data_IF_252819188787
#
_entry.id   IF_252819188787
#
_cell.length_a   1.000
_cell.length_b   1.000
_cell.length_c   1.000
_cell.angle_alpha   90.00
_cell.angle_beta   90.00
_cell.angle_gamma   90.00
#
_symmetry.space_group_name_H-M   'P 1'
#
loop_
_entity.id
_entity.type
_entity.pdbx_description
1 polymer ?
#
# COMPACT_ATOMS: atom_id res chain seq x y z
N UNK A 1 22.41 -0.04 5.52
CA UNK A 1 21.32 -1.46 6.16
C UNK A 1 21.61 -2.95 5.52
N UNK A 2 21.34 -3.14 4.46
CA UNK A 2 21.81 -4.29 3.82
C UNK A 2 22.92 -5.24 3.52
N UNK A 3 23.99 -4.13 3.56
CA UNK A 3 25.68 -4.48 3.78
C UNK A 3 25.32 -5.12 5.00
N UNK A 4 25.44 -4.29 6.22
CA UNK A 4 24.88 -4.83 7.89
C UNK A 4 24.75 -5.71 7.65
N UNK A 5 23.09 -5.79 7.72
CA UNK A 5 22.47 -7.21 7.79
C UNK A 5 23.06 -8.20 7.21
N UNK A 6 24.11 -8.77 5.84
CA UNK A 6 24.53 -9.72 5.21
C UNK A 6 25.93 -10.35 6.26
N UNK A 7 26.42 -9.00 6.66
CA UNK A 7 27.70 -9.33 7.31
C UNK A 7 27.45 -10.01 8.58
N UNK A 8 26.32 -9.36 9.15
CA UNK A 8 26.37 -9.50 10.78
C UNK A 8 25.44 -10.53 10.52
N UNK A 9 24.35 -11.43 10.08
CA UNK A 9 24.21 -12.60 9.79
C UNK A 9 24.75 -13.58 9.05
N UNK A 10 26.23 -13.26 8.07
CA UNK A 10 26.86 -13.77 7.15
C UNK A 10 26.16 -14.54 6.03
N UNK A 11 25.16 -13.81 5.61
CA UNK A 11 24.65 -14.24 4.00
C UNK A 11 25.01 -13.35 3.06
N UNK A 12 24.86 -13.96 2.18
CA UNK A 12 25.66 -13.45 0.73
C UNK A 12 24.50 -12.49 0.19
N UNK A 13 23.11 -12.73 0.51
CA UNK A 13 21.89 -11.94 0.17
C UNK A 13 21.12 -12.05 1.13
N UNK A 14 20.08 -10.93 0.80
CA UNK A 14 18.76 -11.04 1.80
C UNK A 14 17.70 -10.89 1.00
N UNK A 15 16.82 -10.95 1.50
CA UNK A 15 15.29 -10.95 1.54
C UNK A 15 14.64 -9.60 1.14
N UNK A 16 14.48 -8.82 0.39
CA UNK A 16 13.72 -7.59 0.32
C UNK A 16 12.17 -7.84 0.45
N UNK A 17 11.28 -7.11 1.65
CA UNK A 17 9.91 -6.88 1.27
C UNK A 17 9.48 -5.47 1.93
N UNK A 18 8.83 -4.70 0.80
CA UNK A 18 8.28 -4.11 1.12
C UNK A 18 6.54 -3.73 1.10
N UNK A 19 5.69 -3.16 2.31
CA UNK A 19 4.58 -3.30 2.07
C UNK A 19 3.81 -1.54 1.91
N UNK A 20 2.94 -1.47 1.04
CA UNK A 20 2.31 -0.34 0.97
C UNK A 20 3.26 1.10 0.28
N UNK A 21 3.42 2.03 0.91
CA UNK A 21 4.66 2.83 0.57
C UNK A 21 5.70 2.56 0.65
N UNK A 22 6.43 1.33 1.58
CA UNK A 22 7.58 0.67 1.42
C UNK A 22 7.85 0.09 0.08
N UNK A 23 7.03 -0.52 -0.63
CA UNK A 23 6.68 -0.98 -1.87
C UNK A 23 7.68 0.46 -3.10
N UNK A 24 7.09 1.28 -3.15
CA UNK A 24 7.38 2.58 -3.73
C UNK A 24 8.99 2.37 -3.51
N UNK A 25 9.75 2.62 -2.31
CA UNK A 25 11.49 1.99 -2.30
C UNK A 25 11.30 0.57 -2.22
N UNK A 26 10.78 -0.14 -2.09
CA UNK A 26 11.31 -1.31 -2.26
C UNK A 26 11.69 -1.67 -3.85
N UNK A 27 10.77 -1.87 -4.52
CA UNK A 27 11.09 -1.87 -6.30
C UNK A 27 12.21 -1.32 -6.67
N UNK A 28 12.71 -0.14 -6.41
CA UNK A 28 13.40 0.64 -6.88
C UNK A 28 14.86 0.67 -5.95
N UNK A 29 14.83 0.16 -5.31
CA UNK A 29 16.13 -0.44 -4.64
C UNK A 29 16.72 -1.91 -4.59
N UNK A 30 15.22 -2.38 -5.61
CA UNK A 30 15.39 -4.26 -6.01
C UNK A 30 16.21 -3.72 -7.23
N UNK A 31 15.55 -2.90 -8.32
CA UNK A 31 16.15 -2.46 -9.52
C UNK A 31 17.32 -2.17 -9.37
N UNK A 32 18.10 -1.05 -8.02
CA UNK A 32 19.56 -0.51 -8.36
C UNK A 32 20.26 -1.75 -7.69
N UNK A 33 19.92 -2.94 -6.76
CA UNK A 33 20.94 -3.58 -6.32
C UNK A 33 20.62 -4.94 -6.52
N UNK A 34 19.76 -5.28 -7.20
CA UNK A 34 19.27 -6.51 -7.82
C UNK A 34 21.06 -8.02 -7.11
N UNK A 35 21.75 -7.67 -7.15
CA UNK A 35 23.01 -8.77 -6.85
C UNK A 35 23.11 -9.08 -5.34
N UNK A 36 22.59 -7.96 -4.50
CA UNK A 36 22.29 -8.00 -2.98
C UNK A 36 21.36 -8.85 -2.38
N UNK A 37 20.11 -9.25 -3.48
CA UNK A 37 19.06 -9.68 -3.08
C UNK A 37 18.13 -10.84 -3.40
N UNK A 38 17.73 -11.81 -2.99
CA UNK A 38 17.40 -13.22 -2.61
C UNK A 38 16.00 -13.17 -4.11
N UNK A 39 14.82 -12.03 -3.35
CA UNK A 39 13.83 -11.98 -4.46
C UNK A 39 13.63 -10.31 -3.92
N UNK A 40 12.56 -10.03 -4.50
CA UNK A 40 11.98 -9.04 -4.06
C UNK A 40 10.16 -9.30 -3.88
N UNK A 41 9.65 -9.36 -2.50
CA UNK A 41 8.34 -9.37 -1.94
C UNK A 41 7.70 -8.06 -1.83
N UNK A 42 6.79 -7.67 -2.66
CA UNK A 42 5.56 -6.89 -2.69
C UNK A 42 4.42 -7.25 -1.72
N UNK A 43 3.93 -6.52 -0.54
CA UNK A 43 2.50 -6.39 0.22
C UNK A 43 2.01 -5.40 -0.60
N UNK A 44 0.97 -5.34 -1.09
CA UNK A 44 -0.07 -4.35 -1.78
C UNK A 44 1.15 -3.24 -2.86
N UNK A 45 1.07 -3.64 -3.98
CA UNK A 45 2.82 -2.87 -4.78
C UNK A 45 2.01 -1.65 -5.30
N UNK A 46 2.61 -0.42 -4.73
CA UNK A 46 2.43 0.63 -5.23
C UNK A 46 2.87 0.49 -6.93
N UNK A 47 1.63 1.19 -7.88
CA UNK A 47 1.88 1.13 -9.32
C UNK A 47 2.07 2.62 -9.75
N UNK A 48 1.15 3.26 -9.69
CA UNK A 48 0.54 4.36 -9.95
C UNK A 48 -0.36 4.79 -9.40
N UNK A 49 -0.01 5.79 -7.61
CA UNK A 49 -0.17 6.17 -6.56
C UNK A 49 -1.78 7.22 -6.89
N UNK A 50 -1.81 8.08 -8.16
CA UNK A 50 -2.75 9.42 -8.05
C UNK A 50 -3.43 8.64 -9.60
N UNK A 51 -2.90 7.30 -10.16
CA UNK A 51 -4.32 6.77 -10.75
C UNK A 51 -5.00 5.94 -9.96
N UNK A 52 -4.53 5.38 -8.61
CA UNK A 52 -4.98 4.50 -7.61
C UNK A 52 -6.27 5.37 -6.92
N UNK A 53 -5.50 6.50 -6.76
CA UNK A 53 -7.02 7.49 -5.66
C UNK A 53 -7.65 8.09 -7.19
N UNK A 54 -7.77 8.36 -8.26
CA UNK A 54 -8.19 8.31 -9.51
C UNK A 54 -9.34 7.38 -9.32
N UNK A 55 -9.15 6.07 -9.17
CA UNK A 55 -10.02 4.55 -9.33
C UNK A 55 -10.86 4.68 -8.04
N UNK A 56 -9.92 4.97 -6.99
CA UNK A 56 -10.74 5.17 -5.62
C UNK A 56 -11.43 6.12 -5.11
N UNK A 57 -11.24 7.39 -5.71
CA UNK A 57 -12.56 8.28 -5.96
C UNK A 57 -13.73 7.30 -6.56
N UNK A 58 -13.43 7.29 -7.86
CA UNK A 58 -14.78 6.90 -9.07
C UNK A 58 -15.79 5.71 -8.52
N UNK A 59 -14.99 4.46 -7.67
CA UNK A 59 -15.33 3.43 -7.38
C UNK A 59 -16.28 3.95 -5.67
N UNK A 60 -15.80 4.75 -5.22
CA UNK A 60 -16.89 5.43 -3.79
C UNK A 60 -17.49 5.61 -4.57
N UNK A 61 -17.40 7.02 -5.08
CA UNK A 61 -18.81 7.85 -6.46
C UNK A 61 -20.01 6.78 -6.74
N UNK A 62 -20.05 6.10 -7.40
CA UNK A 62 -20.57 4.87 -7.88
C UNK A 62 -21.34 4.06 -6.48
N UNK A 63 -20.55 3.71 -5.80
CA UNK A 63 -21.46 2.59 -4.94
C UNK A 63 -22.23 3.34 -3.70
N UNK A 64 -21.47 4.91 -3.48
CA UNK A 64 -22.88 5.62 -2.62
C UNK A 64 -23.36 6.08 -3.51
N UNK A 65 -23.58 6.11 -4.31
CA UNK A 65 -25.41 5.82 -5.46
C UNK A 65 -26.13 4.78 -5.79
N UNK A 66 -25.11 3.89 -5.71
CA UNK A 66 -25.74 2.39 -5.67
C UNK A 66 -26.69 1.94 -4.67
N UNK A 67 -25.48 2.42 -3.41
CA UNK A 67 -25.82 1.83 -2.01
C UNK A 67 -27.04 3.56 -1.10
N UNK A 68 -28.23 3.98 -2.30
CA UNK A 68 -28.50 5.38 -1.71
C UNK A 68 -28.41 6.63 -1.13
N UNK A 69 -27.03 6.28 -0.65
CA UNK A 69 -26.00 7.46 0.00
C UNK A 69 -25.77 8.80 -0.85
N UNK A 70 -27.01 9.38 -1.04
CA UNK A 70 -27.11 10.50 -2.23
C UNK A 70 -25.62 11.95 -1.27
N UNK A 71 -25.72 11.81 -0.30
CA UNK A 71 -25.01 12.95 0.77
C UNK A 71 -23.70 12.23 0.78
N UNK A 72 -23.03 11.29 0.38
CA UNK A 72 -21.58 10.97 0.40
C UNK A 72 -21.29 11.00 -0.63
N UNK A 73 -22.23 10.92 -1.82
CA UNK A 73 -21.69 10.67 -3.37
C UNK A 73 -21.61 12.02 -3.77
N UNK A 74 -22.39 13.20 -2.94
CA UNK A 74 -22.20 14.31 -3.93
C UNK A 74 -21.04 15.33 -3.02
N UNK A 75 -20.45 14.59 -1.61
CA UNK A 75 -19.28 15.40 -1.15
C UNK A 75 -18.10 14.53 -1.50
N UNK A 76 -18.15 12.88 -2.28
CA UNK A 76 -16.96 13.02 -3.24
C UNK A 76 -17.06 13.43 -4.41
N UNK A 77 -17.99 13.85 -5.28
CA UNK A 77 -18.22 14.54 -6.57
C UNK A 77 -17.77 16.07 -6.82
N UNK A 78 -18.23 16.53 -4.91
CA UNK A 78 -17.24 18.07 -5.00
C UNK A 78 -15.76 17.94 -4.98
N UNK A 79 -15.81 16.90 -4.51
CA UNK A 79 -13.31 17.05 -4.36
C UNK A 79 -13.41 16.10 -5.27
N UNK A 80 -13.23 16.22 -6.54
CA UNK A 80 -12.57 15.49 -7.48
C UNK A 80 -11.19 15.42 -7.61
N UNK A 81 -10.72 13.83 -7.79
CA UNK A 81 -9.28 13.81 -8.05
C UNK A 81 -9.17 14.02 -9.35
N UNK A 82 -7.85 15.34 -9.64
CA UNK A 82 -7.17 15.41 -10.84
C UNK A 82 -5.93 14.67 -11.23
N UNK A 83 -5.58 15.28 -12.01
CA UNK A 83 -4.16 14.25 -12.94
C UNK A 83 -3.40 14.75 -12.35
N UNK A 84 -2.98 15.15 -11.53
CA UNK A 84 -1.69 15.98 -10.90
C UNK A 84 -1.73 16.14 -9.06
N UNK A 85 -0.45 16.01 -8.52
CA UNK A 85 -0.48 16.14 -6.92
C UNK A 85 -0.59 17.42 -6.96
N UNK A 86 -0.91 18.18 -5.70
CA UNK A 86 -1.46 17.03 -4.72
C UNK A 86 -2.69 16.48 -4.71
N UNK A 87 -2.88 16.05 -4.01
CA UNK A 87 -4.42 15.67 -4.15
C UNK A 87 -5.43 16.78 -3.23
N UNK A 88 -6.52 17.02 -3.77
CA UNK A 88 -7.15 18.24 -2.95
C UNK A 88 -7.76 18.10 -1.73
N UNK A 89 -7.32 18.47 -0.35
CA UNK A 89 -7.92 18.60 0.89
C UNK A 89 -9.27 18.31 1.03
N UNK A 90 -10.36 18.84 0.25
CA UNK A 90 -11.63 18.54 0.65
C UNK A 90 -11.81 16.89 0.04
N UNK A 91 -10.65 16.34 -0.80
CA UNK A 91 -10.76 14.54 -1.05
C UNK A 91 -10.42 14.29 0.30
N UNK A 92 -9.00 15.02 0.85
CA UNK A 92 -8.61 14.17 1.77
C UNK A 92 -9.40 14.02 2.95
N UNK A 93 -9.99 14.70 3.50
CA UNK A 93 -11.19 15.00 4.29
C UNK A 93 -12.31 14.12 4.31
N UNK A 94 -12.60 13.21 3.45
CA UNK A 94 -13.53 12.46 3.30
C UNK A 94 -13.27 11.40 2.64
N UNK A 95 -12.14 10.74 2.13
CA UNK A 95 -11.32 9.65 1.89
C UNK A 95 -11.35 8.77 2.63
N UNK A 96 -10.76 8.59 3.56
CA UNK A 96 -10.53 7.54 4.50
C UNK A 96 -11.82 6.95 5.45
N UNK A 97 -12.28 8.16 5.83
CA UNK A 97 -13.93 7.33 6.09
C UNK A 97 -14.74 7.25 4.90
N UNK A 98 -14.85 7.51 4.06
CA UNK A 98 -15.12 6.54 2.65
C UNK A 98 -14.76 5.50 2.53
N UNK A 99 -13.71 5.15 1.86
CA UNK A 99 -12.63 3.71 1.44
C UNK A 99 -12.99 2.64 3.46
N UNK A 100 -12.95 3.21 4.27
CA UNK A 100 -13.10 2.33 5.50
C UNK A 100 -15.04 1.82 5.85
N UNK A 101 -16.26 2.75 5.23
CA UNK A 101 -17.01 2.73 5.20
C UNK A 101 -17.57 1.42 3.88
N UNK A 102 -16.86 1.50 3.16
CA UNK A 102 -17.15 0.87 2.21
C UNK A 102 -16.49 -0.31 1.99
N UNK A 103 -15.50 -0.84 3.36
CA UNK A 103 -14.80 -2.10 3.44
C UNK A 103 -13.59 -2.06 2.10
N UNK A 104 -13.03 -1.14 1.64
CA UNK A 104 -11.64 -0.80 0.85
C UNK A 104 -10.81 0.23 1.07
N UNK A 105 -10.83 -0.16 2.72
CA UNK A 105 -9.58 0.92 2.94
C UNK A 105 -8.42 0.14 3.56
N UNK A 106 -8.02 0.11 4.85
CA UNK A 106 -6.73 -0.54 5.49
C UNK A 106 -7.28 -2.22 6.01
N UNK A 107 -8.48 -2.29 6.24
CA UNK A 107 -8.70 -3.55 5.86
C UNK A 107 -10.38 -3.64 5.72
N UNK A 108 -10.61 -4.91 5.57
CA UNK A 108 -12.12 -4.90 4.88
C UNK A 108 -13.24 -4.58 5.59
N UNK A 109 -12.46 -4.90 7.14
CA UNK A 109 -14.08 -4.65 8.16
C UNK A 109 -13.51 -3.50 8.98
N UNK A 110 -12.58 -2.93 8.31
CA UNK A 110 -12.01 -1.62 9.84
C UNK A 110 -13.09 -0.47 9.03
N UNK A 111 -13.64 0.19 10.47
CA UNK A 111 -14.57 1.53 9.93
C UNK A 111 -14.13 2.35 10.43
N UNK A 112 -12.55 2.58 11.21
CA UNK A 112 -12.06 4.16 11.71
C UNK A 112 -10.53 3.77 11.91
N UNK A 113 -9.64 4.39 11.31
CA UNK A 113 -8.41 4.49 11.63
C UNK A 113 -8.02 4.72 13.07
N UNK A 114 -8.75 5.82 13.45
CA UNK A 114 -8.22 6.35 15.02
C UNK A 114 -8.89 5.23 15.88
N UNK A 115 -10.08 4.45 15.93
CA UNK A 115 -10.41 3.63 17.17
C UNK A 115 -9.65 1.99 16.77
N UNK A 116 -9.57 1.92 15.58
CA UNK A 116 -8.94 0.28 14.94
C UNK A 116 -7.52 0.47 15.45
N UNK A 117 -6.53 1.76 14.85
CA UNK A 117 -5.29 1.50 14.33
C UNK A 117 -4.76 2.50 15.80
N UNK A 118 -5.11 4.11 15.64
CA UNK A 118 -4.56 5.04 16.73
C UNK A 118 -4.63 4.35 17.99
N UNK A 119 -6.17 4.11 18.61
CA UNK A 119 -5.82 3.67 20.01
C UNK A 119 -5.52 2.36 20.01
N UNK A 120 -5.32 1.70 19.51
CA UNK A 120 -4.96 0.14 19.69
C UNK A 120 -3.27 0.01 19.74
N UNK A 121 -2.68 1.36 18.65
CA UNK A 121 -1.49 0.94 19.03
C UNK A 121 -0.87 1.72 20.45
N UNK A 122 -1.47 2.95 20.83
CA UNK A 122 -1.16 3.38 22.15
C UNK A 122 -1.70 2.05 23.21
N UNK A 123 -1.88 1.27 22.63
CA UNK A 123 -2.48 -0.16 23.83
C UNK A 123 -1.03 -1.21 24.07
N UNK A 124 -0.51 -0.86 23.17
CA UNK A 124 0.53 -2.01 22.68
C UNK A 124 1.72 -2.14 23.72
N UNK A 125 1.88 -3.22 24.59
CA UNK A 125 2.67 -3.28 26.05
C UNK A 125 4.13 -2.95 25.56
N UNK A 126 4.54 -3.37 24.35
CA UNK A 126 5.74 -3.91 23.66
C UNK A 126 6.45 -2.18 23.37
N UNK A 127 5.74 -1.12 23.80
CA UNK A 127 5.91 -0.01 22.96
C UNK A 127 6.19 1.23 24.41
N UNK A 128 6.97 1.95 24.52
CA UNK A 128 7.12 2.72 25.45
C UNK A 128 6.46 4.19 24.88
N UNK A 129 6.03 5.07 26.01
CA UNK A 129 5.07 6.34 26.03
C UNK A 129 5.80 7.05 24.62
N UNK A 130 7.45 7.17 24.56
CA UNK A 130 7.83 7.46 23.97
C UNK A 130 8.21 7.46 22.45
N UNK A 131 7.67 5.72 22.58
CA UNK A 131 8.26 5.40 20.74
C UNK A 131 6.40 5.49 20.37
N UNK A 132 5.38 4.91 21.00
CA UNK A 132 4.26 5.43 20.87
C UNK A 132 3.88 6.56 19.99
N UNK A 133 4.74 7.64 20.89
CA UNK A 133 4.51 9.07 20.42
C UNK A 133 5.13 9.47 18.86
N UNK A 134 6.49 8.69 18.89
CA UNK A 134 7.42 8.87 17.77
C UNK A 134 7.14 8.29 16.53
N UNK A 135 6.12 6.81 16.55
CA UNK A 135 5.37 6.29 15.72
C UNK A 135 4.68 7.19 14.86
N UNK A 136 3.70 8.02 15.48
CA UNK A 136 2.73 8.65 14.92
C UNK A 136 3.56 10.68 14.36
N UNK A 137 4.80 10.71 15.06
CA UNK A 137 5.20 11.79 14.64
C UNK A 137 6.25 11.45 13.25
N UNK A 138 6.08 10.38 13.43
CA UNK A 138 7.30 9.70 11.90
C UNK A 138 6.28 9.35 10.65
N UNK A 139 5.10 9.07 11.20
CA UNK A 139 3.94 8.86 10.03
C UNK A 139 3.58 10.00 9.44
N UNK A 140 3.17 11.28 10.46
CA UNK A 140 3.41 12.85 9.84
C UNK A 140 3.81 13.18 9.01
N UNK A 141 5.54 12.97 9.78
CA UNK A 141 6.89 13.74 9.09
C UNK A 141 7.38 12.97 7.63
N UNK A 142 6.84 11.24 7.33
CA UNK A 142 7.08 10.94 6.20
C UNK A 142 5.82 11.17 5.10
N UNK A 143 4.56 11.16 5.94
CA UNK A 143 3.55 11.45 4.78
C UNK A 143 4.04 12.88 3.88
N UNK A 144 3.71 14.18 4.93
CA UNK A 144 4.54 15.26 4.39
C UNK A 144 5.28 15.75 3.57
N UNK A 145 6.42 14.57 3.66
CA UNK A 145 7.93 14.65 2.63
C UNK A 145 7.36 13.83 1.46
N UNK A 146 6.53 12.90 1.28
CA UNK A 146 7.32 11.45 0.25
C UNK A 146 6.17 11.51 -0.19
N UNK A 147 4.42 11.67 0.32
CA UNK A 147 3.31 11.29 -0.53
C UNK A 147 3.13 12.17 -2.32
N UNK A 148 3.80 13.49 -1.92
CA UNK A 148 3.58 14.18 -3.22
C UNK A 148 4.57 13.63 -4.05
N UNK A 149 5.67 12.99 -4.16
CA UNK A 149 6.54 12.41 -4.33
C UNK A 149 6.08 10.82 -5.26
N UNK A 150 5.49 10.31 -4.00
CA UNK A 150 4.63 9.03 -4.74
C UNK A 150 3.27 8.84 -5.50
N UNK A 151 2.84 10.17 -5.29
CA UNK A 151 1.67 10.78 -6.34
C UNK A 151 2.49 10.99 -7.95
N UNK A 152 3.01 11.60 -8.22
CA UNK A 152 3.82 12.27 -8.95
C UNK A 152 4.56 11.18 -10.12
N UNK A 153 4.75 10.30 -9.12
CA UNK A 153 5.41 8.95 -9.94
C UNK A 153 4.94 7.96 -10.10
N UNK A 154 4.84 7.52 -11.66
CA UNK A 154 4.44 6.10 -12.16
C UNK A 154 6.02 4.98 -12.12
N UNK A 155 5.72 4.08 -11.57
CA UNK A 155 6.51 2.96 -11.05
C UNK A 155 6.54 2.20 -12.24
N UNK A 156 5.31 2.13 -12.87
CA UNK A 156 5.16 1.30 -14.21
C UNK A 156 6.04 1.51 -15.80
N UNK A 157 6.39 2.68 -15.21
CA UNK A 157 7.25 3.65 -16.41
C UNK A 157 9.05 3.73 -16.10
N UNK A 158 8.94 3.62 -14.83
CA UNK A 158 10.01 3.48 -14.11
C UNK A 158 10.81 2.23 -13.76
N UNK A 159 10.29 1.58 -13.75
CA UNK A 159 10.56 0.08 -13.29
C UNK A 159 10.24 -0.95 -13.90
N UNK A 160 10.63 -1.04 -15.04
CA UNK A 160 10.04 -2.31 -16.01
C UNK A 160 10.37 -3.35 -16.18
N UNK A 161 11.71 -3.34 -15.07
CA UNK A 161 11.80 -5.35 -15.25
C UNK A 161 12.94 -5.22 -13.89
N UNK A 162 13.24 -6.34 -13.48
CA UNK A 162 13.95 -6.77 -12.04
C UNK A 162 14.61 -7.84 -12.96
N UNK A 163 16.14 -7.53 -12.28
CA UNK A 163 16.90 -9.47 -12.48
C UNK A 163 16.43 -10.00 -11.19
N UNK A 164 15.82 -10.33 -10.54
CA UNK A 164 16.21 -11.26 -9.56
C UNK A 164 14.14 -11.68 -9.41
N UNK A 165 13.61 -12.73 -9.01
CA UNK A 165 12.41 -13.08 -8.39
C UNK A 165 11.70 -11.82 -7.50
N UNK A 166 10.75 -12.10 -7.96
CA UNK A 166 9.32 -11.14 -7.58
C UNK A 166 7.69 -11.67 -7.24
N UNK A 167 7.43 -11.30 -6.04
CA UNK A 167 6.63 -11.51 -5.66
C UNK A 167 5.49 -10.66 -5.20
N UNK A 168 4.35 -10.60 -5.87
CA UNK A 168 3.14 -9.73 -5.17
C UNK A 168 2.31 -10.47 -4.55
N UNK A 169 1.54 -9.82 -3.49
CA UNK A 169 0.94 -10.23 -2.50
C UNK A 169 -0.12 -8.91 -1.97
N UNK A 170 -1.44 -9.54 -2.61
CA UNK A 170 -2.55 -8.14 -2.85
C UNK A 170 -3.79 -8.50 -2.77
N UNK A 171 -4.59 -7.90 -1.61
CA UNK A 171 -6.18 -7.74 -1.31
C UNK A 171 -6.81 -7.27 -2.72
N UNK A 172 -7.85 -8.56 -2.90
CA UNK A 172 -9.04 -7.89 -3.69
C UNK A 172 -9.91 -6.14 -3.39
N UNK A 173 -10.22 -6.18 -2.22
CA UNK A 173 -10.76 -5.38 -1.85
C UNK A 173 -9.82 -3.94 -1.80
N UNK A 174 -8.36 -3.99 -1.83
CA UNK A 174 -7.74 -2.81 -1.88
C UNK A 174 -8.01 -1.91 -3.52
N UNK A 175 -8.46 -0.50 -2.42
CA UNK A 175 -8.18 0.50 -3.02
C UNK A 175 -7.24 1.60 -3.03
N UNK A 176 -6.67 1.63 -1.69
CA UNK A 176 -5.84 2.34 -1.12
C UNK A 176 -4.62 2.13 -1.75
N UNK A 177 -4.24 1.13 -2.55
CA UNK A 177 -3.55 1.14 -3.49
C UNK A 177 -4.19 -0.22 -4.78
N UNK A 178 -4.13 0.24 -5.37
CA UNK A 178 -5.79 -0.57 -6.83
C UNK A 178 -5.17 -1.66 -7.03
N UNK A 179 -5.78 -2.93 -6.71
CA UNK A 179 -5.33 -3.91 -7.11
C UNK A 179 -5.15 -4.60 -8.73
N UNK A 180 -6.52 -3.80 -9.19
CA UNK A 180 -6.41 -3.60 -10.63
C UNK A 180 -4.63 -3.22 -11.45
N UNK A 181 -4.53 -1.83 -10.65
CA UNK A 181 -3.31 -1.83 -11.24
C UNK A 181 -2.20 -2.18 -11.05
N UNK A 182 -2.10 -2.50 -9.60
CA UNK A 182 -1.06 -3.64 -9.01
C UNK A 182 -0.90 -4.88 -10.11
N UNK A 183 -2.23 -5.41 -10.44
CA UNK A 183 -1.42 -6.92 -11.40
C UNK A 183 -1.53 -6.64 -12.58
N UNK A 184 -2.46 -5.20 -13.47
CA UNK A 184 -1.88 -4.68 -14.47
C UNK A 184 -0.45 -4.14 -14.54
N UNK A 185 0.35 -3.70 -13.56
CA UNK A 185 1.58 -3.38 -13.31
C UNK A 185 2.84 -4.75 -13.52
N UNK A 186 2.13 -5.90 -12.57
CA UNK A 186 2.79 -7.30 -12.48
C UNK A 186 3.09 -8.33 -13.66
N UNK A 187 1.78 -7.91 -14.55
CA UNK A 187 1.81 -8.52 -16.07
C UNK A 187 2.90 -7.93 -17.13
N UNK A 188 3.24 -6.68 -16.91
CA UNK A 188 4.09 -5.76 -17.60
C UNK A 188 5.44 -5.81 -17.33
N UNK A 189 5.42 -5.63 -16.23
CA UNK A 189 6.89 -6.28 -15.24
C UNK A 189 7.88 -7.80 -15.82
N UNK A 190 8.87 -7.54 -16.22
CA UNK A 190 9.71 -8.05 -16.39
C UNK A 190 10.84 -8.55 -15.36
N UNK A 191 10.28 -10.22 -15.30
CA UNK A 191 11.67 -10.92 -14.30
C UNK A 191 11.66 -12.08 -14.50
N UNK A 192 12.85 -12.75 -13.99
CA UNK A 192 13.49 -14.12 -14.32
C UNK A 192 12.60 -15.38 -13.51
N UNK A 193 12.00 -14.79 -12.66
CA UNK A 193 10.69 -15.38 -11.68
C UNK A 193 9.71 -14.39 -11.08
N UNK A 194 8.33 -14.89 -11.71
CA UNK A 194 7.22 -14.12 -11.08
C UNK A 194 5.91 -14.69 -10.67
N UNK A 195 5.38 -14.16 -9.14
CA UNK A 195 3.84 -15.10 -8.51
C UNK A 195 3.40 -13.45 -8.53
N UNK A 196 2.04 -14.23 -8.19
CA UNK A 196 1.10 -12.90 -8.07
C UNK A 196 0.07 -13.62 -6.99
N UNK A 197 0.05 -13.05 -5.85
CA UNK A 197 -1.04 -13.83 -5.09
C UNK A 197 -2.55 -13.07 -4.35
N UNK A 198 -3.39 -13.34 -4.97
CA UNK A 198 -4.34 -12.59 -4.40
C UNK A 198 -5.49 -13.29 -3.42
N UNK A 199 -5.57 -12.56 -2.08
CA UNK A 199 -5.97 -12.12 -1.13
C UNK A 199 -7.53 -11.88 -1.14
N UNK A 200 -8.50 -12.47 -1.34
CA UNK A 200 -9.87 -12.52 -1.58
C UNK A 200 -10.88 -12.19 -0.96
N UNK A 201 -10.39 -12.67 0.38
CA UNK A 201 -11.25 -11.45 1.70
C UNK A 201 -10.89 -10.35 2.40
N UNK A 202 -9.43 -9.96 1.65
CA UNK A 202 -8.71 -8.61 2.13
C UNK A 202 -8.97 -7.36 1.28
N UNK A 203 -8.72 -6.00 2.24
CA UNK A 203 -8.41 -4.86 1.65
C UNK A 203 -6.78 -4.56 1.45
N UNK A 204 -6.37 -3.83 2.39
CA UNK A 204 -4.95 -3.26 2.13
C UNK A 204 -3.57 -3.99 3.05
N UNK A 205 -4.44 -4.99 3.82
CA UNK A 205 -3.69 -5.49 4.98
C UNK A 205 -3.72 -7.24 4.78
N UNK A 206 -3.29 -7.88 3.86
CA UNK A 206 -3.87 -9.47 3.69
C UNK A 206 -3.56 -10.27 4.70
N UNK A 207 -1.51 -10.21 5.24
CA UNK A 207 -0.98 -10.37 6.54
C UNK A 207 -2.11 -10.27 7.86
N UNK A 208 -3.23 -9.43 7.93
CA UNK A 208 -4.07 -9.53 9.61
C UNK A 208 -5.28 -10.30 8.59
N UNK A 209 -5.95 -10.13 7.71
CA UNK A 209 -6.27 -10.59 6.97
C UNK A 209 -7.18 -12.05 6.76
N UNK A 210 -5.66 -12.59 6.48
CA UNK A 210 -5.90 -14.18 5.92
C UNK A 210 -4.04 -14.27 6.21
N UNK A 211 -3.87 -14.51 7.64
CA UNK A 211 -3.08 -14.38 7.76
C UNK A 211 -2.17 -16.25 7.83
N UNK A 212 -3.13 -17.00 7.67
CA UNK A 212 -3.03 -18.77 7.35
C UNK A 212 -1.85 -18.66 6.11
N UNK A 213 -2.88 -18.05 4.75
CA UNK A 213 -2.59 -18.24 3.70
C UNK A 213 -1.53 -17.28 3.13
N UNK A 214 -1.04 -16.28 4.37
CA UNK A 214 0.16 -15.46 3.88
C UNK A 214 1.47 -16.61 4.53
N UNK A 215 0.94 -17.40 5.41
CA UNK A 215 2.27 -18.22 6.56
C UNK A 215 2.35 -18.88 5.40
N UNK A 216 1.43 -20.08 4.42
CA UNK A 216 1.49 -20.86 3.55
C UNK A 216 2.38 -20.29 2.21
N UNK A 217 2.09 -19.13 1.90
CA UNK A 217 2.93 -18.45 0.84
C UNK A 217 3.87 -18.46 0.92
N UNK A 218 4.28 -18.14 2.38
CA UNK A 218 5.52 -17.38 2.85
C UNK A 218 6.73 -18.57 3.30
N UNK A 219 6.06 -19.42 3.53
CA UNK A 219 7.05 -20.91 3.96
C UNK A 219 7.05 -21.72 2.87
#
# INVERSE_FOLDING_TARGET
LTNYLRERFGQTKIYLMGRSGGTFFGIQAAARAPKLLHAYIAVTQISNQLESERLAHRYMVQRYKDEGNHKMAKRLEQAPVGDTAPLPDAYLKVRDLAMHELGVGTTHDMKSVFTDMFLQSLRHRDYTLSEKVNLWRGKLFSGSRLWNTQLSTDLTKLVTRLDIPVYFLHGVYDYTVSYPLAKAYFERLEAPVKGFYSFKQSAHTPFFEEPEKMREIML
#
